data_IF_098030104643
#
_entry.id   IF_098030104643
#
_cell.length_a   1.000
_cell.length_b   1.000
_cell.length_c   1.000
_cell.angle_alpha   90.00
_cell.angle_beta   90.00
_cell.angle_gamma   90.00
#
_symmetry.space_group_name_H-M   'P 1'
#
loop_
_entity.id
_entity.type
_entity.pdbx_description
1 polymer ?
#
# COMPACT_ATOMS: atom_id res chain seq x y z
N UNK A 1 17.01 12.00 29.06
CA UNK A 1 17.28 10.28 28.16
C UNK A 1 16.14 10.16 26.94
N UNK A 2 16.84 10.36 25.74
CA UNK A 2 15.96 9.71 25.06
C UNK A 2 15.57 8.48 25.05
N UNK A 3 14.20 8.51 24.94
CA UNK A 3 13.35 7.58 24.56
C UNK A 3 14.10 6.79 23.47
N UNK A 4 14.55 5.74 23.44
CA UNK A 4 14.75 4.84 22.51
C UNK A 4 13.53 3.88 21.82
N UNK A 5 12.76 4.49 20.98
CA UNK A 5 11.50 3.85 20.27
C UNK A 5 12.45 2.66 19.86
N UNK A 6 12.01 1.57 20.46
CA UNK A 6 12.21 0.10 20.20
C UNK A 6 11.04 -0.21 19.02
N UNK A 7 12.00 -0.15 17.35
CA UNK A 7 10.64 -0.52 16.40
C UNK A 7 11.53 -1.91 16.12
N UNK A 8 11.26 -2.70 17.14
CA UNK A 8 11.26 -4.34 17.01
C UNK A 8 10.34 -4.93 15.67
N UNK A 9 10.71 -4.36 14.56
CA UNK A 9 10.01 -4.90 12.99
C UNK A 9 10.00 -6.52 13.44
N UNK A 10 8.52 -7.00 13.48
CA UNK A 10 7.93 -8.18 13.25
C UNK A 10 7.55 -8.27 11.77
N UNK A 11 8.73 -9.43 11.61
CA UNK A 11 8.21 -9.82 10.00
C UNK A 11 7.16 -10.43 9.53
N UNK A 12 6.40 -9.42 9.07
CA UNK A 12 4.92 -10.08 8.50
C UNK A 12 3.75 -8.95 8.14
N UNK A 13 3.71 -7.77 9.24
CA UNK A 13 3.30 -6.50 8.99
C UNK A 13 3.24 -6.19 7.50
N UNK A 14 2.65 -5.95 6.70
CA UNK A 14 2.35 -5.19 5.39
C UNK A 14 2.02 -4.43 5.99
N UNK A 15 2.57 -2.89 6.25
CA UNK A 15 1.90 -1.71 6.61
C UNK A 15 0.77 -1.43 5.76
N UNK A 16 -0.42 -1.70 7.11
CA UNK A 16 -1.44 -0.51 5.83
C UNK A 16 -0.82 0.73 5.00
N UNK A 17 0.04 1.32 5.56
CA UNK A 17 0.76 2.56 4.86
C UNK A 17 0.89 2.12 3.83
N UNK A 18 1.53 1.12 3.65
CA UNK A 18 1.96 0.93 2.07
C UNK A 18 1.09 1.07 0.70
N UNK A 19 -0.03 0.83 1.03
CA UNK A 19 -1.29 0.87 0.22
C UNK A 19 -1.93 2.33 0.19
N UNK A 20 -1.64 3.04 1.50
CA UNK A 20 -2.13 4.02 1.38
C UNK A 20 -1.12 5.00 0.42
N UNK A 21 0.21 4.81 1.11
CA UNK A 21 1.20 5.50 0.23
C UNK A 21 1.12 5.52 -1.18
N UNK A 22 0.87 4.43 -2.02
CA UNK A 22 1.09 4.28 -3.18
C UNK A 22 -0.35 5.13 -4.01
N UNK A 23 -1.89 5.07 -2.92
CA UNK A 23 -2.79 5.59 -3.58
C UNK A 23 -2.31 7.41 -3.36
N UNK A 24 -2.07 7.84 -2.39
CA UNK A 24 -1.19 9.01 -2.33
C UNK A 24 -0.20 9.20 -3.64
N UNK A 25 0.60 8.36 -4.36
CA UNK A 25 1.50 8.29 -5.48
C UNK A 25 0.61 8.61 -6.51
N UNK A 26 -0.56 7.88 -6.81
CA UNK A 26 -1.15 7.68 -8.05
C UNK A 26 -2.06 9.30 -7.83
N UNK A 27 -2.79 9.84 -6.99
CA UNK A 27 -3.96 10.42 -6.59
C UNK A 27 -2.94 12.28 -7.22
N UNK A 28 -0.98 11.95 -7.30
CA UNK A 28 -0.29 13.06 -7.34
C UNK A 28 0.32 13.01 -9.03
N UNK A 29 -0.20 12.07 -9.99
CA UNK A 29 -0.20 11.98 -11.04
C UNK A 29 -0.90 12.89 -11.77
N UNK A 30 -0.28 13.79 -13.06
CA UNK A 30 -1.09 13.94 -13.83
C UNK A 30 -2.51 13.40 -14.06
N UNK A 31 -4.04 14.32 -14.48
CA UNK A 31 -5.23 13.34 -14.55
C UNK A 31 -5.14 12.43 -15.61
N UNK A 32 -4.63 12.47 -17.29
CA UNK A 32 -4.31 11.71 -18.00
C UNK A 32 -3.82 10.09 -17.48
N UNK A 33 -2.80 10.50 -16.71
CA UNK A 33 -2.31 9.37 -16.04
C UNK A 33 -2.21 8.23 -14.67
N UNK A 34 -3.56 8.98 -14.35
CA UNK A 34 -4.30 8.60 -12.86
C UNK A 34 -4.95 7.12 -12.95
N UNK A 35 -5.90 7.30 -14.47
CA UNK A 35 -6.67 6.17 -14.73
C UNK A 35 -6.14 4.86 -14.96
N UNK A 36 -4.47 4.90 -15.93
CA UNK A 36 -3.91 3.73 -15.46
C UNK A 36 -3.26 3.08 -14.13
N UNK A 37 -2.69 4.45 -13.49
CA UNK A 37 -2.25 4.43 -12.22
C UNK A 37 -3.46 3.49 -11.18
N UNK A 38 -4.61 4.13 -11.31
CA UNK A 38 -5.15 2.98 -10.51
C UNK A 38 -5.75 1.46 -10.68
N UNK A 39 -6.05 1.77 -12.31
CA UNK A 39 -6.28 0.37 -12.81
C UNK A 39 -5.13 -0.72 -12.41
N UNK A 40 -3.91 -0.15 -12.38
CA UNK A 40 -3.12 -1.33 -11.80
C UNK A 40 -2.81 -1.52 -10.96
N UNK A 41 -3.21 -1.01 -9.55
CA UNK A 41 -3.30 -0.66 -7.78
C UNK A 41 -4.31 -1.45 -7.96
N UNK A 42 -5.48 -1.21 -8.50
CA UNK A 42 -6.93 -2.58 -8.81
C UNK A 42 -6.70 -3.81 -8.45
N UNK A 43 -5.74 -4.24 -9.99
CA UNK A 43 -5.37 -5.57 -10.48
C UNK A 43 -4.65 -6.04 -9.65
N UNK A 44 -3.48 -5.30 -8.73
CA UNK A 44 -2.59 -5.53 -7.77
C UNK A 44 -3.80 -6.45 -6.78
N UNK A 45 -4.97 -5.83 -6.04
CA UNK A 45 -5.66 -5.71 -5.10
C UNK A 45 -6.13 -7.30 -5.37
N UNK A 46 -6.61 -7.27 -6.75
CA UNK A 46 -7.46 -8.27 -6.80
C UNK A 46 -6.42 -9.78 -7.21
N UNK A 47 -5.13 -9.66 -7.80
CA UNK A 47 -4.35 -11.04 -7.22
C UNK A 47 -3.96 -10.95 -6.14
N UNK A 48 -4.00 -10.29 -4.95
CA UNK A 48 -4.18 -10.56 -3.81
C UNK A 48 -4.81 -10.95 -3.16
N UNK A 49 -6.08 -11.01 -3.58
CA UNK A 49 -7.36 -11.94 -2.84
C UNK A 49 -7.49 -12.64 -3.31
N UNK A 50 -7.10 -13.16 -5.12
CA UNK A 50 -7.27 -14.29 -5.99
C UNK A 50 -6.24 -15.44 -4.99
N UNK A 51 -5.13 -14.81 -4.33
CA UNK A 51 -3.69 -15.70 -3.51
C UNK A 51 -4.65 -15.94 -2.45
N UNK A 52 -5.67 -16.04 -1.85
CA UNK A 52 -6.06 -15.76 -0.23
C UNK A 52 -5.24 -14.64 0.46
N UNK A 53 -4.75 -13.60 0.18
CA UNK A 53 -4.09 -12.47 0.62
C UNK A 53 -5.84 -11.60 1.41
N UNK A 54 -5.00 -11.13 2.87
CA UNK A 54 -6.51 -10.00 3.41
C UNK A 54 -5.98 -8.66 2.75
N UNK A 55 -6.84 -8.08 2.29
CA UNK A 55 -7.19 -6.68 2.33
C UNK A 55 -7.28 -6.49 3.75
N UNK A 56 -6.73 -5.72 4.31
CA UNK A 56 -6.41 -4.81 5.34
C UNK A 56 -5.87 -3.44 5.47
N UNK A 57 -6.70 -2.56 5.06
CA UNK A 57 -6.49 -1.07 4.75
C UNK A 57 -6.55 -0.43 6.08
#
# INVERSE_FOLDING_TARGET
MTEVHDHTEAPGHVPADAFAERTAAAENLPLDQRAEAFAALHDELRTRLESGGTTSA
#
